data_IF_481280963298
#
_entry.id   IF_481280963298
#
_cell.length_a   1.000
_cell.length_b   1.000
_cell.length_c   1.000
_cell.angle_alpha   90.00
_cell.angle_beta   90.00
_cell.angle_gamma   90.00
#
_symmetry.space_group_name_H-M   'P 1'
#
loop_
_entity.id
_entity.type
_entity.pdbx_description
1 polymer ?
#
# COMPACT_ATOMS: atom_id res chain seq x y z
N UNK A 1 -8.11 73.08 3.67
CA UNK A 1 -7.64 71.82 3.00
C UNK A 1 -6.64 70.97 3.44
N UNK A 2 -6.05 69.45 3.73
CA UNK A 2 -6.09 68.85 4.69
C UNK A 2 -3.83 69.17 5.05
N UNK A 3 -3.50 69.64 6.39
CA UNK A 3 -2.45 69.76 6.69
C UNK A 3 -1.95 68.29 6.61
N UNK A 4 -0.31 68.33 5.99
CA UNK A 4 0.09 67.31 5.86
C UNK A 4 0.87 67.04 7.78
N UNK A 5 0.13 65.83 8.45
CA UNK A 5 0.48 65.86 9.41
C UNK A 5 2.26 65.21 9.23
N UNK A 6 3.36 65.47 9.63
CA UNK A 6 4.58 65.29 9.91
C UNK A 6 4.42 64.51 11.10
N UNK A 7 4.84 63.16 11.11
CA UNK A 7 4.52 62.29 12.64
C UNK A 7 5.93 62.79 13.38
N UNK A 8 5.70 62.80 14.67
CA UNK A 8 6.74 63.06 15.75
C UNK A 8 7.87 61.95 15.33
N UNK A 9 9.31 62.36 15.48
CA UNK A 9 10.30 61.74 15.53
C UNK A 9 10.53 60.41 16.71
N UNK A 10 10.38 59.40 16.39
CA UNK A 10 10.43 58.23 17.56
C UNK A 10 8.94 57.34 17.52
N UNK A 11 8.04 57.48 16.47
CA UNK A 11 7.10 56.59 15.97
C UNK A 11 7.17 55.57 15.07
N UNK A 12 7.87 54.38 15.57
CA UNK A 12 8.23 53.42 15.08
C UNK A 12 6.59 53.22 14.12
N UNK A 13 6.66 53.46 12.49
CA UNK A 13 5.60 52.97 11.97
C UNK A 13 5.00 51.47 11.78
N UNK A 14 3.59 50.68 12.39
CA UNK A 14 3.55 49.34 12.68
C UNK A 14 3.46 48.69 10.92
N UNK A 15 3.82 49.67 9.84
CA UNK A 15 3.48 49.21 8.53
C UNK A 15 5.12 49.15 7.64
N UNK A 16 5.86 48.93 8.75
CA UNK A 16 7.69 49.12 7.73
C UNK A 16 7.49 47.63 7.15
N UNK A 17 7.47 47.69 5.84
CA UNK A 17 7.84 46.33 5.19
C UNK A 17 8.95 45.94 4.97
N UNK A 18 9.31 44.54 5.29
CA UNK A 18 10.94 44.07 5.16
C UNK A 18 11.44 44.42 3.58
N UNK A 19 13.19 44.64 3.14
CA UNK A 19 13.40 44.56 2.26
C UNK A 19 14.12 43.16 1.87
N UNK A 20 13.99 42.59 0.78
CA UNK A 20 14.43 41.57 0.24
C UNK A 20 15.35 40.93 0.95
N UNK A 21 15.50 39.66 1.80
CA UNK A 21 16.54 39.33 2.22
C UNK A 21 17.32 38.83 1.65
N UNK A 22 17.36 38.59 -0.09
CA UNK A 22 18.39 38.34 -0.72
C UNK A 22 19.26 39.68 -1.74
N UNK A 23 18.38 40.31 -2.53
CA UNK A 23 18.91 41.49 -2.86
C UNK A 23 18.64 42.93 -2.46
N UNK A 24 17.98 43.09 -1.08
CA UNK A 24 17.66 44.23 -0.38
C UNK A 24 17.13 45.19 -1.12
N UNK A 25 16.38 44.57 -2.06
CA UNK A 25 15.91 45.38 -2.94
C UNK A 25 14.41 45.75 -1.73
N UNK A 26 13.77 47.12 -2.37
CA UNK A 26 12.36 47.67 -1.54
C UNK A 26 11.10 46.80 -1.53
N UNK A 27 9.99 46.56 -1.01
CA UNK A 27 9.05 45.44 -0.88
C UNK A 27 8.15 45.75 -2.21
N UNK A 28 7.87 47.11 -2.89
CA UNK A 28 7.40 47.50 -3.76
C UNK A 28 8.29 47.67 -4.85
N UNK A 29 8.19 47.14 -6.12
CA UNK A 29 7.58 46.08 -6.79
C UNK A 29 8.26 44.79 -6.20
N UNK A 30 6.84 43.87 -6.04
CA UNK A 30 7.40 42.80 -5.48
C UNK A 30 8.31 41.81 -6.41
N UNK A 31 9.34 41.65 -4.95
CA UNK A 31 10.63 40.78 -5.68
C UNK A 31 10.59 39.40 -5.85
N UNK A 32 11.10 39.37 -6.94
CA UNK A 32 11.08 37.14 -7.13
C UNK A 32 11.33 36.30 -6.02
N UNK A 33 12.66 36.84 -5.59
CA UNK A 33 13.12 35.74 -4.86
C UNK A 33 12.54 34.79 -3.48
N UNK A 34 11.95 36.32 -2.89
CA UNK A 34 10.52 35.30 -2.11
C UNK A 34 9.77 34.36 -2.67
N UNK A 35 9.42 34.23 -3.83
CA UNK A 35 8.68 33.36 -4.46
C UNK A 35 9.30 32.28 -4.93
N UNK A 36 10.85 32.40 -5.11
CA UNK A 36 11.65 31.31 -5.60
C UNK A 36 12.44 30.69 -4.33
N UNK A 37 12.14 31.30 -3.33
CA UNK A 37 12.64 30.68 -1.85
C UNK A 37 11.57 29.48 -1.49
N UNK A 38 10.12 30.42 -1.62
CA UNK A 38 9.10 29.60 -1.56
C UNK A 38 9.02 27.86 -2.07
N UNK A 39 9.12 28.53 -3.60
CA UNK A 39 9.03 27.18 -4.41
C UNK A 39 10.37 26.23 -4.18
N UNK A 40 11.32 26.21 -3.86
CA UNK A 40 12.59 25.61 -3.54
C UNK A 40 12.26 25.06 -2.51
N UNK A 41 11.66 25.86 -1.28
CA UNK A 41 11.38 25.21 0.05
C UNK A 41 10.08 23.81 -0.25
N UNK A 42 8.90 23.96 -1.26
CA UNK A 42 8.17 23.20 -1.20
C UNK A 42 9.08 22.51 -1.91
N UNK A 43 9.51 22.48 -3.19
CA UNK A 43 10.16 20.84 -3.82
C UNK A 43 10.97 20.11 -3.16
N UNK A 44 11.75 20.56 -2.03
CA UNK A 44 12.47 19.93 -1.07
C UNK A 44 11.48 19.45 -0.24
N UNK A 45 10.77 20.15 0.36
CA UNK A 45 9.53 19.30 1.23
C UNK A 45 9.03 18.23 0.88
N UNK A 46 8.32 18.27 -0.51
CA UNK A 46 7.89 17.16 -1.49
C UNK A 46 8.51 16.02 -2.13
N UNK A 47 9.82 16.43 -2.32
CA UNK A 47 10.87 14.93 -2.63
C UNK A 47 11.02 14.46 -1.21
N UNK A 48 10.72 14.51 -0.10
CA UNK A 48 10.31 13.51 1.64
C UNK A 48 9.59 12.63 1.07
N UNK A 49 8.04 13.02 0.50
CA UNK A 49 6.82 12.58 -0.08
C UNK A 49 7.66 11.75 -1.52
N UNK A 50 7.59 12.15 -2.03
CA UNK A 50 8.22 11.34 -3.13
C UNK A 50 8.73 9.53 -3.34
N UNK A 51 9.83 10.08 -2.17
CA UNK A 51 10.44 8.23 -1.91
C UNK A 51 9.01 7.37 -1.18
N UNK A 52 8.40 8.04 -0.81
CA UNK A 52 6.92 7.01 -0.23
C UNK A 52 6.12 5.90 -2.18
N UNK A 53 6.45 6.94 -3.03
CA UNK A 53 5.87 5.91 -3.89
C UNK A 53 6.82 5.44 -4.78
N UNK A 54 8.23 5.55 -4.42
CA UNK A 54 9.10 5.01 -4.92
C UNK A 54 9.20 3.79 -4.20
N UNK A 55 9.13 3.62 -2.71
CA UNK A 55 9.12 2.18 -1.56
C UNK A 55 7.67 1.57 -2.15
N UNK A 56 6.92 2.15 -2.63
CA UNK A 56 5.25 1.14 -3.22
C UNK A 56 6.11 0.64 -4.36
N UNK A 57 6.92 1.57 -5.12
CA UNK A 57 7.15 0.46 -6.54
C UNK A 57 8.09 -0.81 -6.48
N UNK A 58 9.19 -0.28 -5.39
CA UNK A 58 10.31 -1.00 -4.98
C UNK A 58 9.47 -2.17 -4.44
N UNK A 59 8.61 -2.18 -3.70
CA UNK A 59 8.02 -3.19 -3.13
C UNK A 59 7.10 -4.39 -4.10
N UNK A 60 6.58 -3.71 -4.71
CA UNK A 60 5.60 -4.19 -6.23
C UNK A 60 6.41 -4.86 -6.85
N UNK A 61 7.65 -4.48 -7.43
CA UNK A 61 8.75 -5.21 -8.32
C UNK A 61 9.20 -6.36 -7.53
N UNK A 62 9.93 -6.36 -6.29
CA UNK A 62 10.25 -7.22 -5.77
C UNK A 62 8.90 -8.43 -5.57
N UNK A 63 8.07 -8.32 -5.56
CA UNK A 63 6.85 -9.09 -4.69
C UNK A 63 6.95 -9.79 -5.96
N UNK A 64 6.81 -9.06 -7.63
CA UNK A 64 6.37 -10.02 -9.00
C UNK A 64 7.62 -10.46 -8.81
N UNK A 65 8.75 -10.31 -8.65
CA UNK A 65 9.89 -10.97 -9.10
C UNK A 65 10.07 -12.38 -7.86
N UNK A 66 9.69 -12.10 -6.83
CA UNK A 66 8.90 -13.29 -5.77
C UNK A 66 8.41 -14.75 -6.60
N UNK A 67 7.31 -13.87 -6.40
CA UNK A 67 6.27 -14.57 -7.40
C UNK A 67 6.35 -15.45 -8.54
N UNK A 68 6.70 -14.81 -9.51
CA UNK A 68 7.72 -15.11 -10.88
C UNK A 68 8.50 -16.02 -10.50
N UNK A 69 9.71 -16.30 -9.87
CA UNK A 69 10.41 -16.84 -9.79
C UNK A 69 10.23 -18.32 -8.98
N UNK A 70 8.95 -18.21 -8.14
CA UNK A 70 8.68 -19.62 -7.70
C UNK A 70 7.52 -20.07 -8.30
N UNK A 71 6.77 -19.14 -9.34
CA UNK A 71 6.25 -20.13 -10.34
C UNK A 71 7.08 -20.84 -11.18
N UNK A 72 7.80 -20.36 -11.69
CA UNK A 72 8.76 -21.07 -12.70
C UNK A 72 9.79 -22.07 -12.42
N UNK A 73 10.14 -22.25 -10.88
CA UNK A 73 10.48 -23.38 -10.28
C UNK A 73 9.20 -24.17 -10.56
N UNK A 74 7.91 -24.29 -9.73
CA UNK A 74 6.87 -24.92 -9.92
C UNK A 74 6.92 -25.88 -11.74
N UNK A 75 6.56 -24.63 -12.68
CA UNK A 75 6.49 -24.90 -13.92
C UNK A 75 7.61 -26.23 -14.18
N UNK A 76 8.40 -25.74 -14.00
CA UNK A 76 10.56 -26.79 -14.39
C UNK A 76 9.72 -27.94 -13.42
N UNK A 77 9.67 -28.20 -12.66
CA UNK A 77 9.36 -29.42 -11.71
C UNK A 77 8.64 -30.30 -11.94
N UNK A 78 6.86 -29.50 -13.04
CA UNK A 78 6.09 -30.10 -13.73
C UNK A 78 6.37 -30.76 -15.30
N UNK A 79 7.37 -29.93 -15.46
CA UNK A 79 7.37 -30.03 -16.96
C UNK A 79 8.90 -31.08 -16.84
N UNK A 80 9.79 -31.26 -16.10
CA UNK A 80 10.45 -32.53 -15.70
C UNK A 80 9.96 -33.71 -15.29
N UNK A 81 8.59 -33.58 -14.87
CA UNK A 81 7.39 -34.93 -14.58
C UNK A 81 7.45 -35.31 -15.50
N UNK A 82 6.62 -34.53 -16.41
CA UNK A 82 5.91 -34.49 -18.10
C UNK A 82 6.89 -35.62 -18.87
N UNK A 83 8.18 -34.74 -19.27
CA UNK A 83 9.37 -35.20 -20.13
C UNK A 83 9.40 -37.05 -19.39
N UNK A 84 10.11 -36.65 -17.59
CA UNK A 84 10.01 -38.41 -17.59
C UNK A 84 9.09 -39.35 -17.60
N UNK A 85 8.00 -39.15 -17.46
CA UNK A 85 6.60 -39.52 -17.78
C UNK A 85 6.63 -39.84 -19.24
N UNK A 86 6.48 -39.24 -20.34
CA UNK A 86 6.77 -39.53 -21.73
C UNK A 86 8.24 -40.76 -22.11
N UNK A 87 9.31 -40.17 -21.52
CA UNK A 87 10.41 -41.26 -21.94
C UNK A 87 9.80 -42.56 -21.12
N UNK A 88 9.06 -42.90 -20.86
CA UNK A 88 8.68 -44.30 -20.12
C UNK A 88 7.43 -44.92 -21.24
N UNK A 89 7.35 -44.32 -22.09
CA UNK A 89 6.25 -44.45 -23.22
C UNK A 89 6.68 -45.48 -24.17
N UNK A 90 6.24 -46.56 -24.31
CA UNK A 90 6.78 -47.45 -25.29
C UNK A 90 6.84 -47.26 -26.93
N UNK A 91 8.01 -47.32 -27.25
CA UNK A 91 8.66 -46.69 -28.91
C UNK A 91 8.67 -45.23 -28.52
N UNK A 92 8.98 -44.72 -27.49
CA UNK A 92 8.82 -42.94 -27.69
C UNK A 92 10.04 -42.65 -28.47
N UNK A 93 10.98 -43.15 -28.34
CA UNK A 93 12.75 -42.73 -28.63
C UNK A 93 12.46 -43.11 -30.05
N UNK A 94 11.71 -43.93 -30.42
CA UNK A 94 11.27 -44.10 -31.69
C UNK A 94 10.41 -42.84 -32.68
N UNK A 95 9.45 -42.65 -31.94
CA UNK A 95 8.62 -41.76 -32.26
C UNK A 95 9.18 -40.13 -32.36
N UNK A 96 10.30 -39.80 -31.40
CA UNK A 96 11.25 -38.88 -31.25
C UNK A 96 11.48 -38.78 -32.59
N UNK A 97 12.51 -40.10 -32.91
CA UNK A 97 13.94 -39.56 -33.69
C UNK A 97 13.30 -39.47 -34.95
N UNK A 98 12.03 -40.31 -35.50
CA UNK A 98 11.28 -39.52 -36.68
C UNK A 98 10.79 -38.61 -36.72
N UNK A 99 10.82 -37.67 -35.82
CA UNK A 99 9.76 -36.57 -36.12
C UNK A 99 8.30 -36.96 -35.70
N UNK A 100 7.66 -37.82 -34.99
CA UNK A 100 6.29 -38.27 -35.17
C UNK A 100 6.04 -38.66 -36.35
N UNK A 101 6.80 -39.24 -37.04
CA UNK A 101 6.62 -40.01 -38.02
C UNK A 101 6.78 -41.52 -38.47
N UNK A 102 6.77 -42.42 -37.12
CA UNK A 102 7.78 -43.31 -36.83
C UNK A 102 7.41 -44.54 -37.90
N UNK A 103 8.41 -45.39 -37.89
CA UNK A 103 7.64 -46.69 -38.74
C UNK A 103 7.34 -47.89 -38.08
N UNK A 104 6.20 -47.61 -37.69
CA UNK A 104 5.17 -48.51 -36.25
C UNK A 104 4.32 -48.67 -36.34
N UNK A 105 2.91 -49.42 -36.13
CA UNK A 105 1.89 -49.78 -36.06
C UNK A 105 0.88 -48.68 -36.29
N UNK A 106 -0.07 -48.06 -36.90
CA UNK A 106 -0.96 -46.99 -36.96
C UNK A 106 -1.82 -47.48 -35.65
N UNK A 107 -1.96 -48.55 -34.98
CA UNK A 107 -2.31 -48.33 -33.76
C UNK A 107 -1.37 -48.03 -32.40
N UNK A 108 -0.10 -48.15 -32.26
CA UNK A 108 0.64 -48.18 -31.36
C UNK A 108 0.72 -46.62 -31.48
N UNK A 109 1.27 -46.41 -32.97
CA UNK A 109 1.04 -44.43 -33.08
C UNK A 109 0.10 -43.55 -32.43
N UNK A 110 -1.39 -44.33 -32.34
CA UNK A 110 -2.82 -43.83 -32.29
C UNK A 110 -2.45 -43.38 -30.43
N UNK A 111 -1.69 -44.49 -29.60
CA UNK A 111 -1.69 -44.61 -28.42
C UNK A 111 -0.98 -43.66 -27.85
N UNK A 112 0.66 -43.93 -28.48
CA UNK A 112 1.73 -42.67 -28.45
C UNK A 112 0.88 -41.08 -28.60
N UNK A 113 0.10 -40.74 -29.25
CA UNK A 113 -0.26 -39.57 -29.62
C UNK A 113 -1.54 -39.32 -28.38
N UNK A 114 -1.82 -40.03 -27.98
CA UNK A 114 -3.20 -40.12 -27.16
C UNK A 114 -2.75 -39.58 -25.50
N UNK A 115 -1.11 -40.48 -25.52
CA UNK A 115 -0.62 -40.04 -24.34
C UNK A 115 -0.10 -38.73 -24.13
N UNK A 116 0.68 -38.59 -25.18
CA UNK A 116 1.32 -36.81 -25.33
C UNK A 116 0.58 -35.64 -25.28
N UNK A 117 -1.00 -36.07 -25.71
CA UNK A 117 -1.85 -35.15 -26.20
C UNK A 117 -2.14 -35.04 -24.21
N UNK A 118 -2.89 -35.89 -23.93
CA UNK A 118 -3.21 -35.83 -22.48
C UNK A 118 -2.50 -35.60 -21.49
N UNK A 119 -1.57 -35.70 -21.55
CA UNK A 119 -0.03 -35.14 -20.78
C UNK A 119 0.24 -34.02 -20.85
N UNK A 120 0.29 -33.39 -22.30
CA UNK A 120 0.00 -31.80 -22.25
C UNK A 120 -1.36 -31.01 -21.40
N UNK A 121 -2.26 -31.61 -21.23
CA UNK A 121 -3.71 -30.99 -21.06
C UNK A 121 -3.32 -31.04 -19.84
N UNK A 122 -3.06 -32.21 -19.21
CA UNK A 122 -2.61 -32.21 -17.78
C UNK A 122 -1.52 -31.38 -17.29
N UNK A 123 -0.46 -31.15 -17.87
CA UNK A 123 0.43 -30.33 -18.02
C UNK A 123 0.09 -29.03 -17.64
N UNK A 124 -0.74 -27.84 -18.72
CA UNK A 124 -1.29 -26.74 -19.23
C UNK A 124 -2.64 -26.75 -17.42
N UNK A 125 -3.40 -27.26 -17.08
CA UNK A 125 -3.95 -27.35 -16.64
C UNK A 125 -3.21 -27.32 -15.16
N UNK A 126 -2.54 -28.01 -14.68
CA UNK A 126 -1.48 -27.61 -13.45
C UNK A 126 -0.81 -26.50 -13.71
N UNK A 127 -0.05 -26.11 -14.58
CA UNK A 127 0.56 -24.69 -15.05
C UNK A 127 -0.47 -23.53 -14.24
N UNK A 128 -2.09 -23.77 -15.26
CA UNK A 128 -2.85 -22.34 -14.74
C UNK A 128 -3.08 -22.69 -13.46
N UNK A 129 -3.31 -24.12 -12.49
CA UNK A 129 -3.52 -24.35 -10.67
C UNK A 129 -2.21 -23.29 -10.31
N UNK A 130 -0.97 -23.47 -10.71
CA UNK A 130 0.25 -23.30 -10.07
C UNK A 130 0.46 -21.76 -10.42
N UNK A 131 -0.52 -21.16 -11.19
CA UNK A 131 -0.26 -19.52 -11.83
C UNK A 131 -1.19 -19.02 -10.41
N UNK A 132 -2.24 -19.96 -10.40
CA UNK A 132 -3.60 -18.87 -9.73
C UNK A 132 -2.89 -19.05 -8.04
N UNK A 133 -2.30 -20.22 -7.74
CA UNK A 133 -1.66 -19.95 -6.39
C UNK A 133 -0.98 -19.21 -6.36
N UNK A 134 0.07 -19.04 -7.16
CA UNK A 134 1.10 -17.91 -6.79
C UNK A 134 0.59 -16.34 -7.38
N UNK A 135 -0.64 -16.41 -8.02
CA UNK A 135 -1.16 -15.21 -7.46
C UNK A 135 -1.56 -15.08 -6.36
N UNK A 136 -2.60 -15.68 -5.40
CA UNK A 136 -3.05 -15.57 -4.49
C UNK A 136 -1.71 -15.27 -3.38
N UNK A 137 -0.48 -15.22 -3.61
CA UNK A 137 0.43 -15.51 -2.55
C UNK A 137 0.73 -13.86 -1.90
N UNK A 138 0.63 -12.86 -3.44
CA UNK A 138 0.66 -11.82 -3.11
C UNK A 138 0.65 -10.82 -1.81
N UNK A 139 -0.49 -10.64 -0.94
CA UNK A 139 -0.90 -10.33 -0.14
C UNK A 139 0.22 -10.64 1.20
N UNK A 140 0.90 -11.54 1.35
CA UNK A 140 1.48 -11.93 2.08
C UNK A 140 2.88 -11.89 1.98
N UNK A 141 3.20 -11.31 0.45
CA UNK A 141 4.50 -11.25 -0.30
C UNK A 141 4.88 -9.66 -0.15
N UNK A 142 3.79 -8.80 -0.23
CA UNK A 142 3.55 -7.56 0.16
C UNK A 142 3.64 -7.22 1.65
N UNK A 143 3.28 -7.81 2.62
CA UNK A 143 3.30 -7.50 3.94
C UNK A 143 4.65 -7.77 4.41
N UNK A 144 5.43 -8.93 3.59
CA UNK A 144 7.11 -9.07 3.70
C UNK A 144 7.47 -7.88 3.28
N UNK A 145 7.34 -7.70 2.04
CA UNK A 145 8.42 -6.53 1.43
C UNK A 145 8.02 -5.08 1.79
N UNK A 146 6.67 -4.73 2.49
CA UNK A 146 6.63 -3.48 3.37
C UNK A 146 6.62 -3.68 4.83
N UNK A 147 7.17 -4.95 5.02
CA UNK A 147 7.15 -5.02 6.69
C UNK A 147 9.01 -4.83 6.78
N UNK A 148 9.47 -4.93 6.17
CA UNK A 148 11.34 -4.45 5.87
C UNK A 148 11.49 -3.21 5.90
N UNK A 149 10.55 -2.42 5.29
CA UNK A 149 10.80 -0.44 5.33
C UNK A 149 9.74 0.50 6.49
N UNK A 150 10.85 0.86 7.42
CA UNK A 150 10.52 1.84 8.82
C UNK A 150 10.17 3.27 7.79
N UNK A 151 8.66 3.70 7.54
CA UNK A 151 9.06 4.88 7.65
C UNK A 151 8.24 5.71 8.61
N UNK A 152 9.35 6.54 9.65
CA UNK A 152 9.10 7.79 10.56
C UNK A 152 8.86 9.35 9.81
N UNK A 153 6.87 9.34 10.28
CA UNK A 153 6.39 10.32 10.25
C UNK A 153 6.56 11.10 11.00
N UNK A 154 7.31 12.77 11.27
CA UNK A 154 7.22 13.56 12.53
C UNK A 154 5.56 13.54 13.25
N UNK A 155 6.33 13.07 14.26
CA UNK A 155 4.71 12.88 15.11
C UNK A 155 4.11 14.01 15.49
N UNK A 156 2.90 13.96 14.57
CA UNK A 156 1.92 14.69 15.03
C UNK A 156 1.31 14.39 16.29
N UNK A 157 1.91 14.98 17.51
CA UNK A 157 1.25 15.09 18.98
C UNK A 157 0.39 16.25 18.92
N UNK A 158 -0.93 16.07 18.07
CA UNK A 158 -1.94 17.42 18.72
C UNK A 158 -1.86 18.24 18.07
N UNK A 159 -2.01 18.40 16.59
CA UNK A 159 -3.17 19.40 15.79
C UNK A 159 -4.22 18.71 15.35
N UNK A 160 -5.03 18.78 15.89
CA UNK A 160 -6.25 19.33 16.00
C UNK A 160 -6.15 20.84 14.94
N UNK A 161 -6.68 20.00 13.74
CA UNK A 161 -6.96 21.18 13.05
C UNK A 161 -8.13 21.80 12.97
N UNK A 162 -7.96 22.64 14.49
CA UNK A 162 -8.23 23.94 14.79
C UNK A 162 -7.69 25.12 14.11
N UNK A 163 -9.12 25.41 12.82
CA UNK A 163 -8.63 26.83 12.25
C UNK A 163 -8.12 27.83 12.98
N UNK A 164 -6.54 27.90 12.91
CA UNK A 164 -5.40 28.78 13.59
C UNK A 164 -4.47 28.09 13.71
N UNK A 165 -3.64 29.24 12.53
CA UNK A 165 -1.52 28.78 12.27
C UNK A 165 -1.47 28.60 13.51
N UNK A 166 -0.76 27.51 13.67
CA UNK A 166 0.15 27.60 15.24
C UNK A 166 1.25 28.35 14.74
N UNK A 167 1.84 29.56 15.32
CA UNK A 167 2.66 30.64 15.70
C UNK A 167 3.99 29.95 15.09
N UNK A 168 4.46 30.39 13.71
CA UNK A 168 6.21 30.05 13.80
C UNK A 168 7.04 31.08 14.69
N UNK A 169 7.39 30.84 15.82
CA UNK A 169 8.13 31.45 16.73
C UNK A 169 7.94 32.69 17.46
N UNK A 170 7.75 32.32 18.70
CA UNK A 170 7.25 33.57 19.67
C UNK A 170 7.45 33.26 21.41
N UNK A 171 8.52 33.29 21.63
CA UNK A 171 9.42 32.88 23.18
C UNK A 171 7.84 33.52 24.33
N UNK A 172 7.19 32.83 25.11
CA UNK A 172 6.38 33.57 26.24
C UNK A 172 6.89 32.22 27.27
N UNK A 173 7.14 33.38 28.57
CA UNK A 173 7.70 32.47 29.48
C UNK A 173 6.41 31.67 30.77
N UNK A 174 6.52 30.96 31.54
CA UNK A 174 5.89 29.92 32.22
C UNK A 174 5.59 30.85 33.19
N UNK A 175 4.32 31.46 33.44
CA UNK A 175 4.10 32.05 35.06
C UNK A 175 3.44 31.03 35.73
N UNK A 176 4.13 30.55 36.83
CA UNK A 176 4.11 29.85 37.90
C UNK A 176 2.32 29.97 38.88
N UNK A 177 1.51 29.46 39.09
CA UNK A 177 0.58 29.53 40.14
C UNK A 177 0.58 28.41 40.63
N UNK A 178 1.17 27.91 42.19
CA UNK A 178 0.97 27.00 42.83
C UNK A 178 -0.55 27.28 43.28
N UNK A 179 -1.02 26.10 44.26
CA UNK A 179 -1.75 25.57 45.22
C UNK A 179 -2.85 25.96 45.65
N UNK A 180 -3.62 25.45 46.58
CA UNK A 180 -4.08 23.85 47.27
C UNK A 180 -5.62 23.70 47.03
N UNK A 181 -6.34 23.00 47.71
CA UNK A 181 -6.69 21.79 48.31
C UNK A 181 -7.14 20.90 48.39
N UNK A 182 -7.09 19.30 48.56
CA UNK A 182 -7.07 18.53 49.07
C UNK A 182 -8.52 18.36 49.50
N UNK A 183 -9.41 16.98 48.87
CA UNK A 183 -10.26 16.39 49.92
C UNK A 183 -10.46 15.19 49.52
N UNK A 184 -9.77 14.11 50.42
CA UNK A 184 -10.06 12.44 50.67
C UNK A 184 -11.24 12.06 50.23
N UNK A 185 -11.37 10.50 50.31
CA UNK A 185 -12.87 9.87 50.67
C UNK A 185 -13.35 9.29 49.33
N UNK A 186 -13.79 8.03 49.69
CA UNK A 186 -13.73 6.71 49.58
C UNK A 186 -13.53 5.68 48.86
N UNK A 187 -13.01 4.65 48.86
CA UNK A 187 -12.94 3.45 48.04
C UNK A 187 -14.77 2.33 48.59
N UNK A 188 -15.13 2.27 47.41
CA UNK A 188 -16.23 0.99 47.59
C UNK A 188 -16.20 0.16 46.59
N UNK A 189 -15.83 -0.89 46.51
CA UNK A 189 -16.20 -2.02 45.36
C UNK A 189 -17.54 -2.75 45.64
N UNK A 190 -18.48 -3.21 45.30
CA UNK A 190 -18.76 -4.38 45.05
C UNK A 190 -19.79 -4.57 44.26
N UNK A 191 -20.09 -5.63 43.29
CA UNK A 191 -20.83 -6.52 43.01
C UNK A 191 -22.06 -6.53 43.01
N UNK A 192 -23.17 -6.75 41.91
CA UNK A 192 -23.93 -7.65 41.95
C UNK A 192 -25.20 -7.01 40.91
N UNK A 193 -25.55 -8.04 39.98
CA UNK A 193 -26.49 -9.04 39.90
C UNK A 193 -27.14 -8.98 38.37
N UNK A 194 -25.98 -10.08 37.81
CA UNK A 194 -26.53 -11.18 36.36
C UNK A 194 -28.42 -10.92 37.04
N UNK A 195 -28.83 -10.36 35.89
CA UNK A 195 -30.49 -11.04 36.12
C UNK A 195 -30.44 -10.89 34.45
N UNK A 196 -30.95 -11.83 33.80
CA UNK A 196 -31.27 -12.63 32.55
C UNK A 196 -32.40 -11.92 31.66
N UNK A 197 -32.28 -12.26 30.27
CA UNK A 197 -32.98 -12.57 29.00
C UNK A 197 -32.49 -13.17 27.84
N UNK A 198 -32.38 -14.04 28.50
CA UNK A 198 -32.30 -15.65 27.24
C UNK A 198 -33.89 -15.95 27.13
N UNK A 199 -34.12 -15.73 25.70
CA UNK A 199 -35.36 -16.19 25.05
C UNK A 199 -35.35 -15.43 23.51
N UNK A 200 -34.85 -16.17 22.50
CA UNK A 200 -34.96 -17.64 22.30
C UNK A 200 -35.60 -17.77 20.85
N UNK A 201 -35.15 -18.49 19.06
CA UNK A 201 -35.63 -18.88 18.13
C UNK A 201 -35.03 -17.85 17.43
N UNK A 202 -34.52 -18.70 16.61
CA UNK A 202 -34.73 -18.81 14.95
C UNK A 202 -35.47 -20.51 14.56
N UNK A 203 -36.04 -20.81 13.42
CA UNK A 203 -36.60 -20.21 12.44
C UNK A 203 -37.98 -20.89 12.05
N UNK A 204 -39.30 -21.01 10.85
CA UNK A 204 -38.40 -21.47 9.55
C UNK A 204 -38.81 -21.03 8.23
N UNK A 205 -38.45 -21.70 7.28
CA UNK A 205 -38.29 -20.81 5.79
C UNK A 205 -39.83 -21.22 4.97
N UNK A 206 -39.97 -20.57 3.68
CA UNK A 206 -40.85 -21.21 3.08
C UNK A 206 -41.41 -20.05 1.93
N UNK A 207 -41.22 -20.27 0.08
CA UNK A 207 -41.89 -19.32 -0.03
C UNK A 207 -41.59 -19.30 -1.80
N UNK A 208 -41.68 -20.43 -1.98
CA UNK A 208 -41.43 -20.77 -3.47
C UNK A 208 -42.92 -19.93 -3.84
N UNK A 209 -43.07 -18.95 -5.72
CA UNK A 209 -42.44 -19.41 -6.92
C UNK A 209 -43.34 -18.79 -7.74
N UNK A 210 -42.75 -18.86 -9.04
CA UNK A 210 -43.39 -18.68 -10.59
C UNK A 210 -43.59 -17.24 -11.04
N UNK A 211 -44.03 -16.52 -12.08
CA UNK A 211 -43.70 -17.32 -13.48
C UNK A 211 -43.87 -16.28 -14.48
N UNK A 212 -42.86 -16.72 -15.60
CA UNK A 212 -43.28 -15.90 -17.11
C UNK A 212 -42.34 -15.43 -17.31
N UNK A 213 -41.08 -16.19 -19.11
CA UNK A 213 -41.81 -16.09 -20.07
C UNK A 213 -41.75 -14.53 -21.22
N UNK A 214 -40.95 -14.64 -21.74
CA UNK A 214 -40.99 -13.84 -23.02
C UNK A 214 -39.78 -14.22 -23.58
#
# INVERSE_FOLDING_TARGET
MAGIMIPPPGMLSPTIDANCAICNAPPIPECPHEVESLALALDQAVTRWTRLAEIRQWAVDNAKNCVIRTFNQRREARYAKVLAFLETLPCYGIYVRYAGHPPITPQLLGEIQYHIRNANEAFKAGVNEDWRRSCMEYPGILDHFLGLVEVRFPVLEEVAVVAGYPGLGGAGVPEQKRVKTRRDSVNTGDLRKERRRSRGRTPPAGGEGHYRRG
#
